data_IF_964336619354
#
_entry.id   IF_964336619354
#
_cell.length_a   1.000
_cell.length_b   1.000
_cell.length_c   1.000
_cell.angle_alpha   90.00
_cell.angle_beta   90.00
_cell.angle_gamma   90.00
#
_symmetry.space_group_name_H-M   'P 1'
#
loop_
_entity.id
_entity.type
_entity.pdbx_description
1 polymer ?
#
# COMPACT_ATOMS: atom_id res chain seq x y z
N UNK A 1 -11.61 -32.29 -9.36
CA UNK A 1 -10.47 -31.88 -8.20
C UNK A 1 -11.32 -31.02 -7.74
N UNK A 2 -10.34 -29.97 -7.54
CA UNK A 2 -10.89 -28.54 -7.30
C UNK A 2 -11.80 -27.48 -8.05
N UNK A 3 -12.60 -27.84 -9.25
CA UNK A 3 -13.45 -27.37 -9.80
C UNK A 3 -15.19 -27.44 -9.13
N UNK A 4 -15.29 -28.74 -8.29
CA UNK A 4 -16.48 -28.64 -7.59
C UNK A 4 -16.29 -28.40 -6.01
N UNK A 5 -15.28 -27.50 -5.85
CA UNK A 5 -15.46 -27.01 -4.23
C UNK A 5 -16.23 -25.52 -4.72
N UNK A 6 -17.31 -25.56 -3.33
CA UNK A 6 -18.24 -24.31 -3.41
C UNK A 6 -17.41 -23.10 -3.14
N UNK A 7 -17.61 -21.58 -3.87
CA UNK A 7 -17.68 -21.04 -3.86
C UNK A 7 -17.29 -19.82 -2.18
N UNK A 8 -16.44 -20.27 -1.30
CA UNK A 8 -16.09 -19.69 -0.36
C UNK A 8 -15.91 -17.95 -0.48
N UNK A 9 -15.68 -17.13 -0.89
CA UNK A 9 -14.88 -16.02 -0.46
C UNK A 9 -16.28 -15.04 -1.65
N UNK A 10 -16.22 -14.29 -1.17
CA UNK A 10 -17.53 -13.47 -2.00
C UNK A 10 -16.98 -12.71 -3.49
N UNK A 11 -17.83 -12.32 -4.43
CA UNK A 11 -17.37 -11.91 -5.91
C UNK A 11 -17.71 -11.10 -5.81
N UNK A 12 -17.13 -10.19 -6.25
CA UNK A 12 -17.27 -8.43 -6.19
C UNK A 12 -17.87 -8.24 -8.02
N UNK A 13 -19.12 -7.52 -7.82
CA UNK A 13 -19.81 -7.34 -8.91
C UNK A 13 -19.12 -5.91 -9.82
N UNK A 14 -19.45 -6.45 -11.28
CA UNK A 14 -18.31 -5.38 -12.41
C UNK A 14 -16.68 -5.35 -12.05
N UNK A 15 -16.01 -4.62 -12.92
CA UNK A 15 -14.98 -4.25 -12.60
C UNK A 15 -14.48 -3.40 -11.79
N UNK A 16 -12.99 -3.75 -11.24
CA UNK A 16 -12.39 -3.14 -10.26
C UNK A 16 -12.83 -1.67 -9.96
N UNK A 17 -12.73 -0.96 -11.20
CA UNK A 17 -13.11 0.87 -10.82
C UNK A 17 -14.29 1.04 -11.05
N UNK A 18 -15.35 0.11 -11.26
CA UNK A 18 -16.80 0.15 -11.00
C UNK A 18 -16.72 -0.33 -9.72
N UNK A 19 -16.33 -0.77 -8.99
CA UNK A 19 -16.29 -1.33 -7.29
C UNK A 19 -16.12 0.07 -6.68
N UNK A 20 -14.93 0.84 -7.48
CA UNK A 20 -15.06 1.83 -6.61
C UNK A 20 -15.55 3.04 -6.61
N UNK A 21 -15.89 2.97 -8.06
CA UNK A 21 -17.57 4.26 -7.99
C UNK A 21 -17.97 3.79 -7.18
N UNK A 22 -18.73 2.38 -7.32
CA UNK A 22 -19.85 1.97 -6.41
C UNK A 22 -19.86 2.53 -4.56
N UNK A 23 -18.70 2.18 -4.48
CA UNK A 23 -18.28 2.84 -2.61
C UNK A 23 -18.01 3.91 -2.69
N UNK A 24 -18.02 5.01 -3.53
CA UNK A 24 -18.29 6.23 -3.55
C UNK A 24 -19.64 7.19 -3.44
N UNK A 25 -20.22 6.08 -4.41
CA UNK A 25 -21.86 6.41 -4.81
C UNK A 25 -22.47 5.93 -3.48
N UNK A 26 -22.27 4.58 -2.43
CA UNK A 26 -23.27 4.13 -2.09
C UNK A 26 -22.24 4.70 -0.46
N UNK A 27 -21.64 5.18 -0.72
CA UNK A 27 -20.35 5.63 0.92
C UNK A 27 -20.27 4.36 1.44
N UNK A 28 -19.90 3.02 1.07
CA UNK A 28 -19.70 1.64 1.41
C UNK A 28 -18.00 1.44 0.92
N UNK A 29 -17.57 0.44 1.58
CA UNK A 29 -16.30 0.35 1.39
C UNK A 29 -15.97 -0.65 0.35
N UNK A 30 -15.07 -0.56 -0.76
CA UNK A 30 -14.68 -1.09 -1.84
C UNK A 30 -13.84 -2.14 -1.22
N UNK A 31 -13.55 -3.29 -1.99
CA UNK A 31 -12.62 -4.19 -2.07
C UNK A 31 -11.36 -3.96 -1.83
N UNK A 32 -10.65 -2.44 -2.42
CA UNK A 32 -9.12 -2.24 -2.41
C UNK A 32 -9.82 -0.79 -1.60
N UNK A 33 -10.11 -0.94 -0.71
CA UNK A 33 -9.91 0.58 0.02
C UNK A 33 -8.59 0.84 0.82
N UNK A 34 -8.66 2.09 1.47
CA UNK A 34 -7.31 2.28 1.84
C UNK A 34 -6.41 1.85 3.03
N UNK A 35 -7.43 1.46 3.49
CA UNK A 35 -7.16 0.19 4.48
C UNK A 35 -6.62 -0.92 4.56
N UNK A 36 -6.83 -1.73 3.54
CA UNK A 36 -6.54 -2.36 2.64
C UNK A 36 -5.38 -2.55 1.96
N UNK A 37 -5.16 -1.21 0.90
CA UNK A 37 -4.30 -0.78 -0.39
C UNK A 37 -2.90 -0.02 0.52
N UNK A 38 -3.39 0.46 1.56
CA UNK A 38 -2.21 1.54 1.65
C UNK A 38 -1.30 0.48 2.64
N UNK A 39 -1.30 -0.41 3.44
CA UNK A 39 -0.87 -1.50 3.84
C UNK A 39 -0.08 -2.27 3.07
N UNK A 40 -0.17 -2.57 1.94
CA UNK A 40 -0.31 -3.39 0.82
C UNK A 40 1.08 -2.75 0.00
N UNK A 41 0.71 -1.24 -0.37
CA UNK A 41 1.59 -0.28 -0.85
C UNK A 41 2.65 -0.61 -0.53
N UNK A 42 2.33 0.07 0.73
CA UNK A 42 3.90 0.10 2.22
C UNK A 42 4.73 -1.30 1.62
N UNK A 43 4.27 -2.04 2.03
CA UNK A 43 4.91 -3.85 1.81
C UNK A 43 5.77 -3.61 0.78
N UNK A 44 5.08 -3.35 -0.55
CA UNK A 44 5.55 -3.16 -1.73
C UNK A 44 7.10 -2.23 -1.83
N UNK A 45 6.70 -1.07 -1.09
CA UNK A 45 7.36 -0.22 -1.65
C UNK A 45 8.62 -0.19 -0.91
N UNK A 46 8.55 -0.85 0.22
CA UNK A 46 9.73 -1.62 1.19
C UNK A 46 10.69 -2.38 0.23
N UNK A 47 10.42 -2.84 -0.65
CA UNK A 47 11.51 -3.58 -1.77
C UNK A 47 12.07 -2.60 -2.41
N UNK A 48 11.44 -1.85 -3.00
CA UNK A 48 12.37 -0.17 -3.87
C UNK A 48 13.53 -0.10 -2.54
N UNK A 49 12.91 0.45 -1.27
CA UNK A 49 13.88 0.79 -0.57
C UNK A 49 15.04 0.08 -0.07
N UNK A 50 14.94 -1.54 0.10
CA UNK A 50 15.69 -2.54 -0.06
C UNK A 50 16.79 -2.31 -1.31
N UNK A 51 15.98 -2.18 -1.82
CA UNK A 51 17.14 -2.27 -3.55
C UNK A 51 17.93 -1.04 -3.60
N UNK A 52 17.98 0.07 -2.94
CA UNK A 52 18.79 1.27 -2.98
C UNK A 52 19.39 1.86 -1.71
N UNK A 53 19.23 0.70 -1.01
CA UNK A 53 20.03 0.28 0.50
C UNK A 53 20.63 -1.34 0.44
N UNK A 54 21.47 -1.49 -0.38
CA UNK A 54 21.86 -2.97 -0.74
C UNK A 54 22.82 -3.42 0.54
N UNK A 55 22.34 -4.62 1.00
CA UNK A 55 23.46 -5.38 1.96
C UNK A 55 22.96 -4.99 3.31
N UNK A 56 22.30 -4.48 3.71
CA UNK A 56 21.70 -3.88 5.23
C UNK A 56 20.20 -4.45 5.84
N UNK A 57 20.10 -4.72 6.90
CA UNK A 57 18.65 -5.22 7.32
C UNK A 57 18.24 -3.66 8.33
N UNK A 58 17.16 -3.03 7.07
CA UNK A 58 16.00 -2.14 7.39
C UNK A 58 15.34 -2.68 8.42
N UNK A 59 15.14 -2.19 9.73
CA UNK A 59 13.88 -1.43 10.65
C UNK A 59 13.03 -0.81 10.36
N UNK A 60 11.75 -1.08 9.86
CA UNK A 60 11.12 -0.17 9.55
C UNK A 60 9.82 0.00 10.89
N UNK A 61 9.72 1.74 10.99
CA UNK A 61 8.92 2.16 11.65
C UNK A 61 7.35 2.75 11.12
N UNK A 62 6.33 1.48 10.96
CA UNK A 62 4.99 1.95 10.11
C UNK A 62 4.66 3.48 10.34
N UNK A 63 4.32 3.37 12.28
CA UNK A 63 3.37 4.54 12.50
C UNK A 63 4.11 5.84 12.45
N UNK A 64 5.84 5.73 12.26
CA UNK A 64 6.59 7.08 11.98
C UNK A 64 6.92 6.94 10.19
N UNK A 65 6.48 6.42 9.64
CA UNK A 65 7.05 6.26 8.15
C UNK A 65 8.57 6.56 7.74
N UNK A 66 9.49 5.75 8.63
CA UNK A 66 11.01 6.04 8.72
C UNK A 66 11.61 4.57 9.12
N UNK A 67 12.18 4.46 8.61
CA UNK A 67 13.41 3.28 8.67
C UNK A 67 14.38 3.95 10.59
N UNK A 68 14.32 3.31 11.30
CA UNK A 68 14.70 3.43 12.67
C UNK A 68 16.63 3.27 12.74
N UNK A 69 16.86 2.71 12.17
CA UNK A 69 18.66 2.38 11.94
C UNK A 69 19.14 2.68 10.90
N UNK A 70 18.92 3.50 10.42
CA UNK A 70 19.81 3.53 9.34
C UNK A 70 19.22 5.48 8.24
N UNK A 71 19.65 6.41 8.74
CA UNK A 71 19.28 7.47 8.47
C UNK A 71 19.27 7.89 7.00
N UNK A 72 20.52 7.60 6.44
CA UNK A 72 20.31 7.58 5.16
C UNK A 72 19.28 7.07 3.96
N UNK A 73 18.86 5.68 4.37
CA UNK A 73 17.46 5.08 3.99
C UNK A 73 16.33 6.27 3.88
N UNK A 74 16.42 7.24 4.98
CA UNK A 74 15.37 7.70 5.05
C UNK A 74 15.31 8.59 4.04
N UNK A 75 16.30 9.27 3.09
CA UNK A 75 16.40 9.87 2.48
C UNK A 75 15.25 9.96 0.84
N UNK A 76 15.43 8.48 1.26
CA UNK A 76 14.31 7.57 -0.42
C UNK A 76 12.99 7.57 -0.12
N UNK A 77 12.67 7.96 1.31
CA UNK A 77 11.12 7.93 1.89
C UNK A 77 10.06 9.10 1.52
N UNK A 78 10.80 10.24 2.00
CA UNK A 78 10.46 11.48 1.31
C UNK A 78 10.45 12.39 0.09
N UNK A 79 9.94 12.97 -0.60
CA UNK A 79 10.60 13.80 -1.75
C UNK A 79 10.57 15.54 -1.14
N UNK A 80 11.54 16.01 -1.55
CA UNK A 80 11.43 17.38 -1.52
C UNK A 80 10.71 18.20 -2.86
N UNK A 81 9.49 18.77 -2.24
CA UNK A 81 8.13 19.45 -2.95
C UNK A 81 8.43 20.67 -3.54
N UNK A 82 8.34 21.18 -4.17
CA UNK A 82 8.43 22.79 -4.29
C UNK A 82 8.26 23.67 -3.32
N UNK A 83 8.47 24.83 -3.13
CA UNK A 83 8.16 25.98 -2.07
C UNK A 83 6.03 25.47 -2.17
N UNK A 84 5.45 25.61 -1.31
CA UNK A 84 4.13 26.14 -1.07
C UNK A 84 3.28 24.64 -1.19
N UNK A 85 3.93 24.02 -1.46
CA UNK A 85 3.93 22.29 -1.27
C UNK A 85 4.04 21.46 -0.09
N UNK A 86 3.14 20.88 0.69
CA UNK A 86 3.54 20.52 2.19
C UNK A 86 2.29 19.17 2.11
N UNK A 87 3.02 18.46 2.54
CA UNK A 87 2.23 17.09 2.33
C UNK A 87 2.33 16.47 3.87
#
# INVERSE_FOLDING_TARGET
EFKDLPASLPRIAGTHEQDWINGIKNHTKPCSDFDYSGPLTEMVLMGNLAIRVPGKRLMWDGDQMKVTNDEEANRFIHNDYRSGWVL
#
